data_IF_263711970570
#
_entry.id   IF_263711970570
#
_cell.length_a   1.000
_cell.length_b   1.000
_cell.length_c   1.000
_cell.angle_alpha   90.00
_cell.angle_beta   90.00
_cell.angle_gamma   90.00
#
_symmetry.space_group_name_H-M   'P 1'
#
loop_
_entity.id
_entity.type
_entity.pdbx_description
1 polymer ?
#
# COMPACT_ATOMS: atom_id res chain seq x y z
N UNK A 1 -3.12 23.89 -1.69
CA UNK A 1 -3.63 24.85 -3.18
C UNK A 1 -4.87 23.87 -3.94
N UNK A 2 -4.48 22.35 -4.06
CA UNK A 2 -5.80 21.43 -4.91
C UNK A 2 -6.62 21.31 -3.32
N UNK A 3 -6.38 20.76 -2.57
CA UNK A 3 -7.32 20.49 -1.36
C UNK A 3 -8.56 21.65 -1.17
N UNK A 4 -7.88 23.12 -1.07
CA UNK A 4 -8.71 23.85 -0.89
C UNK A 4 -9.68 24.23 -1.92
N UNK A 5 -9.29 24.58 -3.40
CA UNK A 5 -10.28 23.78 -4.36
C UNK A 5 -10.85 23.65 -4.25
N UNK A 6 -11.28 21.98 -4.16
CA UNK A 6 -11.57 21.24 -4.13
C UNK A 6 -12.56 21.12 -2.72
N UNK A 7 -12.76 22.05 -1.77
CA UNK A 7 -13.01 22.78 -0.67
C UNK A 7 -13.10 21.37 0.02
N UNK A 8 -11.79 20.26 0.45
CA UNK A 8 -11.13 19.08 0.91
C UNK A 8 -11.71 19.39 2.67
N UNK A 9 -11.45 20.33 2.99
CA UNK A 9 -11.66 20.90 4.26
C UNK A 9 -10.40 20.36 5.04
N UNK A 10 -9.46 20.30 4.81
CA UNK A 10 -8.09 19.32 5.35
C UNK A 10 -7.35 19.82 4.54
N UNK A 11 -5.69 20.47 5.72
CA UNK A 11 -4.43 20.48 4.92
C UNK A 11 -3.98 19.48 4.85
N UNK A 12 -2.51 19.66 4.27
CA UNK A 12 -1.73 18.18 3.96
C UNK A 12 -0.93 18.07 5.19
N UNK A 13 -0.74 18.80 6.62
CA UNK A 13 0.01 18.69 7.78
C UNK A 13 -1.25 17.68 8.52
N UNK A 14 -2.19 18.09 8.22
CA UNK A 14 -3.59 17.36 8.78
C UNK A 14 -2.90 15.90 8.46
N UNK A 15 -2.97 15.38 7.06
CA UNK A 15 -2.49 14.27 6.79
C UNK A 15 -1.78 13.47 7.56
N UNK A 16 -0.40 14.29 7.77
CA UNK A 16 0.70 14.29 7.94
C UNK A 16 0.42 13.83 9.54
N UNK A 17 -0.03 14.34 10.14
CA UNK A 17 -0.23 14.28 11.66
C UNK A 17 -0.83 13.25 12.09
N UNK A 18 -2.58 12.81 11.20
CA UNK A 18 -3.05 11.58 11.06
C UNK A 18 -2.73 10.50 10.95
N UNK A 19 -1.55 10.27 9.61
CA UNK A 19 -0.72 9.34 9.37
C UNK A 19 0.15 8.89 10.28
N UNK A 20 1.09 9.98 10.93
CA UNK A 20 1.77 8.98 12.41
C UNK A 20 0.99 9.04 13.57
N UNK A 21 0.12 9.48 13.84
CA UNK A 21 -0.98 8.88 14.89
C UNK A 21 -1.34 7.61 14.59
N UNK A 22 -1.81 7.09 13.27
CA UNK A 22 -2.45 6.01 12.97
C UNK A 22 -1.56 5.14 12.73
N UNK A 23 -0.25 5.29 12.44
CA UNK A 23 1.13 4.09 12.17
C UNK A 23 1.25 4.00 13.60
N UNK A 24 1.46 4.80 14.93
CA UNK A 24 2.07 4.96 16.13
C UNK A 24 1.33 4.13 16.60
N UNK A 25 -0.24 3.83 16.67
CA UNK A 25 -1.37 3.01 17.05
C UNK A 25 -1.35 1.61 16.68
N UNK A 26 -0.55 1.21 15.37
CA UNK A 26 -0.34 0.04 14.63
C UNK A 26 -1.60 -0.53 13.49
N UNK A 27 -2.00 0.98 12.83
CA UNK A 27 -3.09 0.89 11.86
C UNK A 27 -2.33 0.83 10.53
N UNK A 28 -2.49 0.42 9.52
CA UNK A 28 -2.22 0.76 8.31
C UNK A 28 -3.18 1.84 7.48
N UNK A 29 -2.00 2.38 7.12
CA UNK A 29 -2.90 3.51 6.26
C UNK A 29 -2.58 3.81 5.06
N UNK A 30 -4.21 3.42 4.46
CA UNK A 30 -4.42 3.44 2.91
C UNK A 30 -4.67 5.06 2.37
N UNK A 31 -4.38 5.63 1.27
CA UNK A 31 -4.36 6.92 0.94
C UNK A 31 -5.10 6.60 -0.76
N UNK A 32 -5.74 7.38 -0.87
CA UNK A 32 -6.78 7.83 -1.94
C UNK A 32 -6.02 8.74 -2.87
N UNK A 33 -5.68 8.08 -4.35
CA UNK A 33 -5.13 8.85 -5.06
C UNK A 33 -5.86 9.47 -6.41
N UNK A 34 -6.36 10.15 -6.66
CA UNK A 34 -7.18 10.79 -7.44
C UNK A 34 -6.42 11.57 -8.81
N UNK A 35 -5.65 10.83 -9.41
CA UNK A 35 -5.27 11.53 -10.93
C UNK A 35 -6.33 12.28 -11.97
N UNK A 36 -6.13 13.50 -12.44
CA UNK A 36 -6.81 14.00 -12.97
C UNK A 36 -7.61 15.10 -12.43
N UNK A 37 -7.63 15.15 -11.46
CA UNK A 37 -8.26 16.93 -10.61
C UNK A 37 -7.55 18.07 -10.86
N UNK A 38 -6.40 17.63 -11.25
CA UNK A 38 -5.73 18.91 -11.65
C UNK A 38 -6.19 19.44 -12.90
N UNK A 39 -7.02 18.67 -13.63
CA UNK A 39 -7.75 19.89 -14.91
C UNK A 39 -8.60 20.91 -14.91
N UNK A 40 -8.46 21.10 -13.38
CA UNK A 40 -9.53 22.26 -13.12
C UNK A 40 -9.03 23.63 -13.66
N UNK A 41 -9.53 24.24 -14.57
CA UNK A 41 -9.27 25.67 -15.38
C UNK A 41 -8.05 25.51 -16.24
N UNK A 42 -7.42 24.31 -16.75
CA UNK A 42 -6.52 23.88 -17.50
C UNK A 42 -6.25 22.35 -17.86
N UNK A 43 -5.77 22.26 -19.13
CA UNK A 43 -5.34 20.60 -19.09
C UNK A 43 -4.60 20.16 -18.34
N UNK A 44 -4.72 18.82 -18.00
CA UNK A 44 -4.08 17.81 -17.06
C UNK A 44 -2.28 18.18 -17.39
N UNK A 45 -1.85 18.33 -16.07
CA UNK A 45 -0.13 18.41 -16.55
C UNK A 45 0.04 17.04 -15.65
N UNK A 46 0.81 16.42 -17.09
CA UNK A 46 1.65 15.17 -16.53
C UNK A 46 2.73 14.95 -15.49
N UNK A 47 3.52 16.04 -15.51
CA UNK A 47 4.98 16.06 -14.86
C UNK A 47 4.23 16.25 -13.31
N UNK A 48 3.30 17.10 -13.40
CA UNK A 48 3.03 18.02 -11.71
C UNK A 48 1.74 16.79 -11.10
N UNK A 49 1.28 15.64 -12.42
CA UNK A 49 0.71 14.95 -11.47
C UNK A 49 1.67 13.51 -10.64
N UNK A 50 2.61 13.64 -11.74
CA UNK A 50 3.33 12.34 -11.31
C UNK A 50 4.82 12.76 -10.29
N UNK A 51 4.96 14.25 -10.60
CA UNK A 51 5.73 15.00 -9.15
C UNK A 51 5.00 15.04 -7.89
N UNK A 52 3.67 15.42 -7.70
CA UNK A 52 2.77 15.39 -7.05
C UNK A 52 2.47 13.99 -5.99
N UNK A 53 2.58 12.98 -6.92
CA UNK A 53 2.47 11.22 -6.24
C UNK A 53 3.54 10.81 -5.95
N UNK A 54 5.30 11.32 -6.27
CA UNK A 54 5.88 10.92 -6.65
C UNK A 54 6.40 11.23 -4.61
N UNK A 55 5.82 12.88 -4.59
CA UNK A 55 5.68 13.22 -3.04
C UNK A 55 5.53 12.41 -1.15
N UNK A 56 4.47 11.64 -2.02
CA UNK A 56 3.86 9.99 -1.26
C UNK A 56 5.16 9.56 -0.84
N UNK A 57 6.25 9.27 -1.27
CA UNK A 57 6.61 8.47 -0.99
C UNK A 57 8.46 9.38 -0.44
N UNK A 58 8.78 10.80 -1.25
CA UNK A 58 9.82 11.43 -0.58
C UNK A 58 9.27 11.67 0.52
N UNK A 59 8.80 12.18 1.20
CA UNK A 59 8.00 12.78 2.67
C UNK A 59 8.12 11.82 3.55
N UNK A 60 8.73 11.76 4.75
CA UNK A 60 9.33 10.59 5.63
C UNK A 60 7.31 10.99 6.57
N UNK A 61 7.35 11.79 6.65
CA UNK A 61 5.67 12.07 7.17
C UNK A 61 4.60 11.25 6.43
N UNK A 62 4.89 10.94 5.43
CA UNK A 62 3.32 10.78 4.81
C UNK A 62 3.70 8.87 4.24
N UNK A 63 4.43 8.40 3.64
CA UNK A 63 4.70 6.97 3.01
C UNK A 63 3.95 6.33 3.57
N UNK A 64 2.31 6.50 2.73
CA UNK A 64 0.99 5.31 2.55
C UNK A 64 2.00 3.42 2.80
N UNK A 65 1.25 2.93 3.33
CA UNK A 65 1.31 1.57 3.43
C UNK A 65 0.77 1.25 2.04
N UNK A 66 -0.71 1.85 1.53
CA UNK A 66 -1.58 1.35 1.00
C UNK A 66 -1.74 2.06 -0.16
N UNK A 67 -2.65 2.08 -1.32
CA UNK A 67 -2.84 3.14 -2.09
C UNK A 67 -4.34 2.50 -2.96
N UNK A 68 -5.23 3.29 -3.03
CA UNK A 68 -6.05 3.39 -3.90
C UNK A 68 -6.00 4.21 -5.42
N UNK A 69 -5.96 4.10 -6.23
CA UNK A 69 -5.65 5.21 -7.67
C UNK A 69 -7.23 4.89 -7.78
N UNK A 70 -7.79 6.59 -8.08
CA UNK A 70 -9.60 6.40 -8.27
C UNK A 70 -9.21 7.57 -9.25
N UNK A 71 -9.01 7.21 -10.71
CA UNK A 71 -8.96 8.13 -11.69
C UNK A 71 -10.28 8.97 -11.48
N UNK A 72 -10.61 10.26 -11.28
CA UNK A 72 -11.20 11.66 -11.41
C UNK A 72 -12.38 11.02 -12.48
N UNK A 73 -13.65 10.87 -12.40
CA UNK A 73 -14.93 10.84 -13.33
C UNK A 73 -15.59 12.00 -13.07
N UNK A 74 -16.27 12.53 -14.07
CA UNK A 74 -17.72 13.47 -14.04
C UNK A 74 -19.11 12.45 -13.51
N UNK A 75 -19.87 13.03 -12.90
CA UNK A 75 -20.66 12.03 -12.42
C UNK A 75 -22.02 13.16 -11.88
N UNK A 76 -23.21 12.96 -12.32
CA UNK A 76 -24.19 14.09 -11.70
C UNK A 76 -24.34 14.11 -10.77
N UNK A 77 -25.01 15.26 -10.58
CA UNK A 77 -25.39 15.73 -9.08
C UNK A 77 -23.89 16.41 -8.58
N UNK A 78 -22.59 16.21 -9.10
CA UNK A 78 -21.39 17.21 -8.06
C UNK A 78 -20.76 18.27 -8.83
N UNK A 79 -20.40 19.26 -7.74
CA UNK A 79 -19.59 20.03 -8.56
C UNK A 79 -18.99 20.17 -9.39
N UNK A 80 -17.84 18.89 -9.73
CA UNK A 80 -17.21 18.54 -10.72
C UNK A 80 -17.94 18.48 -12.11
N UNK A 81 -19.53 17.75 -11.88
CA UNK A 81 -20.11 18.03 -13.24
C UNK A 81 -20.53 19.67 -13.77
N UNK A 82 -21.02 20.39 -12.28
CA UNK A 82 -21.18 21.45 -12.73
C UNK A 82 -20.17 22.74 -13.80
N UNK A 83 -18.70 22.22 -13.06
CA UNK A 83 -17.76 23.08 -13.54
C UNK A 83 -17.58 22.24 -14.86
N UNK A 84 -17.79 20.89 -15.44
CA UNK A 84 -17.19 20.49 -16.65
C UNK A 84 -18.45 20.89 -17.71
N UNK A 85 -19.71 21.54 -17.60
CA UNK A 85 -20.79 21.72 -17.83
C UNK A 85 -20.22 23.49 -18.41
N UNK A 86 -19.66 24.16 -17.55
CA UNK A 86 -19.18 25.46 -17.44
C UNK A 86 -17.64 25.20 -18.40
N UNK A 87 -17.14 24.32 -18.65
CA UNK A 87 -16.24 24.46 -19.37
C UNK A 87 -14.81 24.45 -18.75
N UNK A 88 -15.36 24.79 -17.00
CA UNK A 88 -13.85 25.04 -16.51
C UNK A 88 -13.35 23.68 -16.38
N UNK A 89 -13.69 22.39 -16.30
CA UNK A 89 -12.74 21.10 -16.17
C UNK A 89 -12.71 20.07 -17.28
N UNK A 90 -11.43 19.93 -17.56
CA UNK A 90 -11.22 18.66 -19.10
C UNK A 90 -11.07 17.61 -18.06
N UNK A 91 -12.03 16.58 -18.30
CA UNK A 91 -11.43 15.44 -17.95
C UNK A 91 -10.45 14.53 -18.45
N UNK A 92 -9.86 13.61 -18.35
CA UNK A 92 -8.51 12.83 -18.56
C UNK A 92 -9.27 11.79 -19.56
N UNK A 93 -9.12 11.67 -20.80
CA UNK A 93 -8.90 10.43 -21.86
C UNK A 93 -8.54 9.90 -21.56
N UNK A 94 -9.41 8.45 -21.54
CA UNK A 94 -8.85 6.78 -21.72
C UNK A 94 -6.97 6.13 -21.78
N UNK A 95 -6.82 7.38 -22.76
CA UNK A 95 -5.77 7.02 -23.84
C UNK A 95 -4.34 7.35 -22.38
N UNK A 96 -4.63 8.90 -22.02
CA UNK A 96 -4.09 9.59 -21.53
C UNK A 96 -4.13 9.05 -20.15
N UNK A 97 -5.23 8.42 -19.40
CA UNK A 97 -5.23 7.91 -17.84
C UNK A 97 -4.16 6.67 -18.07
N UNK A 98 -4.27 6.10 -18.86
CA UNK A 98 -2.95 4.77 -19.18
C UNK A 98 -1.98 5.05 -19.40
N UNK A 99 -1.36 6.32 -19.80
CA UNK A 99 0.22 6.34 -19.78
C UNK A 99 0.34 7.00 -18.40
N UNK A 100 -0.65 7.60 -17.89
CA UNK A 100 -0.42 8.50 -16.06
C UNK A 100 -0.40 6.84 -15.61
N UNK A 101 -0.87 6.49 -15.57
CA UNK A 101 -0.83 5.05 -14.36
C UNK A 101 -0.41 4.32 -14.61
N UNK A 102 0.74 4.31 -15.85
CA UNK A 102 1.93 3.37 -16.13
C UNK A 102 3.12 4.00 -15.26
N UNK A 103 3.19 5.19 -15.28
CA UNK A 103 4.32 6.22 -14.88
C UNK A 103 4.21 5.98 -13.30
N UNK A 104 2.63 6.36 -12.76
CA UNK A 104 2.57 6.44 -11.23
C UNK A 104 2.97 4.82 -10.65
N UNK A 105 2.26 3.90 -11.54
CA UNK A 105 2.71 2.79 -11.26
C UNK A 105 4.21 2.13 -10.80
N UNK A 106 5.05 2.83 -12.07
CA UNK A 106 6.47 2.70 -11.78
C UNK A 106 7.25 3.61 -10.61
N UNK A 107 6.67 4.48 -10.03
CA UNK A 107 7.27 5.19 -9.08
C UNK A 107 6.56 4.46 -7.25
N UNK A 108 5.43 3.42 -7.08
CA UNK A 108 5.47 2.64 -6.34
C UNK A 108 6.18 2.17 -5.55
N UNK A 109 6.85 2.34 -4.35
CA UNK A 109 7.97 1.40 -3.89
C UNK A 109 7.50 0.07 -3.62
N UNK A 110 8.43 -0.76 -3.11
CA UNK A 110 8.43 -1.95 -2.65
C UNK A 110 7.82 -2.58 -1.32
N UNK A 111 7.50 -1.38 -0.49
CA UNK A 111 6.74 -1.33 0.45
C UNK A 111 4.94 -1.41 0.09
N UNK A 112 4.50 -0.65 -0.98
CA UNK A 112 3.52 0.23 -0.94
C UNK A 112 2.51 -1.15 -2.06
N UNK A 113 1.14 -1.56 -1.57
CA UNK A 113 0.01 -2.30 -1.97
C UNK A 113 -0.40 -1.06 -2.93
N UNK A 114 -0.75 -1.48 -3.73
CA UNK A 114 -1.83 -0.99 -4.78
C UNK A 114 -2.80 -1.67 -4.35
N UNK A 115 -4.27 -1.10 -4.03
CA UNK A 115 -5.47 -2.65 -3.73
C UNK A 115 -5.93 -2.33 -4.75
N UNK A 116 -6.58 -0.80 -5.27
CA UNK A 116 -7.43 -0.90 -6.15
C UNK A 116 -7.01 0.09 -7.00
N UNK A 117 -7.36 0.03 -8.58
CA UNK A 117 -6.97 0.75 -9.79
C UNK A 117 -8.73 0.97 -10.28
N UNK A 118 -9.11 1.91 -9.79
CA UNK A 118 -10.71 2.49 -10.42
C UNK A 118 -11.58 1.74 -9.80
N UNK A 119 -12.82 2.85 -9.39
CA UNK A 119 -13.79 2.92 -7.97
C UNK A 119 -14.83 2.35 -9.24
N UNK A 120 -15.72 1.07 -8.53
CA UNK A 120 -16.78 0.63 -8.93
C UNK A 120 -17.85 1.50 -8.97
N UNK A 121 -17.64 2.13 -10.10
CA UNK A 121 -19.10 3.15 -10.51
C UNK A 121 -19.55 2.67 -11.85
N UNK A 122 -21.09 2.17 -11.83
CA UNK A 122 -22.04 2.29 -13.21
C UNK A 122 -21.37 3.03 -14.33
N UNK A 123 -20.97 2.48 -15.45
CA UNK A 123 -20.44 3.49 -17.03
C UNK A 123 -21.78 4.18 -16.76
N UNK A 124 -23.16 3.93 -16.75
CA UNK A 124 -24.45 4.69 -16.98
C UNK A 124 -24.38 6.10 -16.28
N UNK A 125 -23.44 6.03 -14.95
CA UNK A 125 -23.07 7.04 -13.93
C UNK A 125 -22.35 8.08 -14.15
N UNK A 126 -21.52 7.92 -15.43
CA UNK A 126 -20.22 8.26 -15.54
C UNK A 126 -20.43 8.81 -17.07
N UNK A 127 -20.52 10.60 -17.01
CA UNK A 127 -20.87 11.58 -18.10
C UNK A 127 -19.36 11.62 -18.65
N UNK A 128 -18.54 11.69 -18.10
CA UNK A 128 -17.20 11.98 -18.59
C UNK A 128 -15.49 11.60 -17.92
N UNK A 129 -14.32 11.00 -18.35
CA UNK A 129 -13.45 10.63 -18.40
C UNK A 129 -13.59 9.28 -18.80
N UNK A 130 -12.19 8.37 -17.72
CA UNK A 130 -11.46 7.14 -17.99
C UNK A 130 -12.65 6.49 -17.23
N UNK A 131 -14.05 6.05 -17.78
CA UNK A 131 -14.84 5.27 -17.50
C UNK A 131 -14.54 3.68 -17.59
N UNK A 132 -13.89 3.35 -17.69
CA UNK A 132 -13.53 1.41 -17.99
C UNK A 132 -13.54 0.90 -16.60
N UNK A 133 -13.98 -0.27 -16.36
CA UNK A 133 -13.65 -0.82 -15.24
C UNK A 133 -11.99 -1.79 -15.27
N UNK A 134 -11.82 -1.87 -16.47
CA UNK A 134 -10.47 -2.58 -16.58
C UNK A 134 -9.14 -2.07 -16.57
N UNK A 135 -9.20 -0.68 -16.28
CA UNK A 135 -8.22 -0.01 -16.65
C UNK A 135 -6.45 -0.46 -15.62
N UNK A 136 -6.74 -1.13 -14.73
CA UNK A 136 -5.29 -2.00 -14.17
C UNK A 136 -5.09 -2.74 -15.28
N UNK A 137 -6.17 -3.85 -15.89
CA UNK A 137 -5.88 -4.82 -16.74
C UNK A 137 -4.90 -4.09 -17.86
N UNK A 138 -5.86 -2.77 -18.75
CA UNK A 138 -4.93 -2.76 -19.85
C UNK A 138 -3.67 -1.83 -19.32
N UNK A 139 -3.36 -1.14 -18.48
CA UNK A 139 -2.04 -0.61 -17.98
C UNK A 139 -0.83 -2.01 -17.94
N UNK A 140 -1.72 -2.68 -17.58
CA UNK A 140 -0.72 -4.48 -17.13
C UNK A 140 -0.33 -5.01 -18.25
N UNK A 141 -1.08 -4.70 -19.49
CA UNK A 141 -1.06 -5.51 -20.58
C UNK A 141 0.06 -4.38 -21.51
N UNK A 142 -0.06 -3.29 -21.32
CA UNK A 142 0.50 -2.24 -21.58
C UNK A 142 2.28 -2.35 -21.14
N UNK A 143 2.07 -2.05 -20.32
CA UNK A 143 3.51 -2.54 -19.41
C UNK A 143 4.52 -3.90 -19.55
N UNK A 144 3.61 -4.79 -19.76
CA UNK A 144 4.23 -6.16 -20.19
C UNK A 144 4.99 -6.37 -21.46
N UNK A 145 4.36 -5.20 -23.29
CA UNK A 145 4.60 -5.12 -23.75
C UNK A 145 6.22 -4.11 -23.89
N UNK A 146 6.01 -3.55 -23.00
CA UNK A 146 7.67 -2.72 -22.92
C UNK A 146 8.45 -3.04 -21.84
N UNK A 147 8.00 -4.00 -21.04
CA UNK A 147 9.02 -4.59 -20.14
C UNK A 147 9.01 -3.88 -18.96
N UNK A 148 8.28 -2.84 -18.85
CA UNK A 148 8.09 -2.31 -17.31
C UNK A 148 7.55 -2.99 -15.91
N UNK A 149 8.27 -3.02 -15.24
CA UNK A 149 7.60 -3.34 -13.59
C UNK A 149 7.03 -2.69 -13.12
N UNK A 150 6.10 -2.84 -12.47
CA UNK A 150 5.59 -2.26 -11.00
C UNK A 150 6.48 -3.19 -9.72
N UNK A 151 6.71 -1.97 -8.89
CA UNK A 151 7.39 -2.75 -8.04
C UNK A 151 6.39 -3.00 -6.69
N UNK A 152 4.91 -2.69 -6.53
CA UNK A 152 4.19 -2.58 -6.11
C UNK A 152 4.23 -4.18 -4.79
N UNK A 153 3.76 -4.15 -3.75
CA UNK A 153 3.40 -5.59 -3.33
C UNK A 153 2.51 -6.40 -3.88
N UNK A 154 1.26 -5.86 -4.57
CA UNK A 154 0.44 -7.12 -5.22
C UNK A 154 0.77 -7.18 -7.10
N UNK A 155 1.98 -6.60 -6.94
CA UNK A 155 2.38 -7.11 -8.64
C UNK A 155 3.39 -8.13 -7.94
N UNK A 156 3.89 -8.26 -6.98
CA UNK A 156 5.78 -9.22 -6.72
C UNK A 156 4.89 -10.26 -6.01
N UNK A 157 3.59 -10.55 -5.72
CA UNK A 157 3.16 -11.76 -4.81
C UNK A 157 3.36 -12.92 -5.62
N UNK A 158 3.40 -13.86 -4.76
CA UNK A 158 4.67 -15.14 -5.55
C UNK A 158 3.63 -15.92 -6.18
N UNK A 159 2.53 -15.75 -5.64
CA UNK A 159 1.20 -17.00 -5.83
C UNK A 159 1.43 -18.31 -5.92
N UNK A 160 1.13 -18.84 -6.55
CA UNK A 160 1.11 -20.46 -7.21
C UNK A 160 2.68 -20.97 -7.94
N UNK A 161 3.71 -19.86 -7.60
CA UNK A 161 5.09 -20.15 -7.67
C UNK A 161 6.19 -21.10 -6.96
N UNK A 162 6.69 -22.11 -6.76
CA UNK A 162 7.44 -22.92 -5.74
C UNK A 162 8.40 -21.84 -5.64
N UNK A 163 8.91 -21.98 -4.40
CA UNK A 163 10.22 -20.92 -3.65
C UNK A 163 11.63 -22.19 -4.01
N UNK A 164 12.55 -21.95 -4.38
CA UNK A 164 14.11 -22.03 -4.51
C UNK A 164 14.91 -21.56 -3.82
N UNK A 165 14.98 -19.96 -4.00
CA UNK A 165 15.93 -19.38 -3.34
C UNK A 165 15.64 -18.05 -2.24
N UNK A 166 14.93 -18.27 -1.29
CA UNK A 166 14.32 -17.32 0.02
C UNK A 166 15.31 -16.60 0.06
N UNK A 167 14.92 -15.19 0.06
CA UNK A 167 16.22 -14.19 0.58
C UNK A 167 15.19 -13.26 1.93
N UNK A 168 15.83 -13.02 2.51
CA UNK A 168 15.60 -12.14 3.71
C UNK A 168 16.14 -10.85 3.40
N UNK A 169 15.35 -9.72 2.97
CA UNK A 169 15.70 -8.24 2.51
C UNK A 169 15.21 -7.30 3.54
N UNK A 170 15.64 -5.95 3.87
CA UNK A 170 15.00 -5.38 4.61
C UNK A 170 15.28 -3.81 4.22
N UNK A 171 14.02 -3.55 4.18
CA UNK A 171 14.43 -2.05 3.57
C UNK A 171 13.55 -0.84 4.40
N UNK A 172 14.86 0.22 5.06
CA UNK A 172 14.65 1.36 5.89
C UNK A 172 13.55 2.45 4.93
N UNK A 173 12.05 1.99 5.48
CA UNK A 173 11.35 3.36 4.82
C UNK A 173 11.30 4.50 5.77
N UNK A 174 11.75 4.75 6.94
CA UNK A 174 12.28 5.56 7.41
C UNK A 174 12.80 5.72 8.50
N UNK A 175 13.64 6.68 9.42
CA UNK A 175 14.34 6.22 10.66
C UNK A 175 13.37 5.54 11.52
N UNK A 176 12.11 6.01 11.64
CA UNK A 176 11.61 4.87 12.67
C UNK A 176 10.62 3.71 11.88
N UNK A 177 11.13 3.23 10.61
CA UNK A 177 10.33 2.46 9.91
C UNK A 177 10.95 1.38 8.84
N UNK A 178 10.53 0.17 9.34
CA UNK A 178 11.37 -1.23 8.24
C UNK A 178 10.02 -1.94 7.55
N UNK A 179 10.80 -2.12 6.52
CA UNK A 179 9.87 -3.52 5.39
C UNK A 179 10.98 -4.60 5.24
N UNK A 180 10.89 -5.65 6.27
CA UNK A 180 11.25 -6.80 6.47
C UNK A 180 10.68 -7.94 5.43
N UNK A 181 11.00 -8.32 4.48
CA UNK A 181 10.46 -9.79 3.51
C UNK A 181 11.64 -10.46 3.13
N UNK A 182 10.84 -11.65 3.12
CA UNK A 182 11.27 -12.58 2.35
C UNK A 182 10.79 -12.64 0.74
N UNK A 183 11.94 -12.93 0.38
CA UNK A 183 11.37 -12.81 -1.72
C UNK A 183 12.27 -14.09 -2.51
N UNK A 184 11.79 -14.30 -2.96
CA UNK A 184 12.48 -15.27 -4.27
C UNK A 184 12.93 -14.21 -5.55
N UNK A 185 13.91 -14.43 -5.91
CA UNK A 185 14.23 -13.71 -6.97
C UNK A 185 13.32 -12.03 -6.62
N UNK A 186 12.31 -11.10 -7.49
CA UNK A 186 11.77 -10.41 -7.19
C UNK A 186 10.28 -10.75 -6.79
N UNK A 187 10.09 -12.24 -6.52
CA UNK A 187 8.63 -12.43 -6.10
C UNK A 187 8.62 -12.26 -4.52
N UNK A 188 7.35 -12.23 -3.70
CA UNK A 188 6.78 -11.49 -2.54
C UNK A 188 6.55 -12.98 -1.96
N UNK A 189 7.26 -13.47 -1.03
CA UNK A 189 7.01 -14.54 -0.34
C UNK A 189 5.89 -14.12 0.79
N UNK A 190 7.04 -12.88 1.71
CA UNK A 190 5.86 -12.30 2.58
C UNK A 190 6.74 -11.04 3.41
N UNK A 191 5.95 -10.61 4.39
CA UNK A 191 6.46 -9.27 4.72
C UNK A 191 6.39 -8.99 6.19
N UNK A 192 7.31 -8.20 6.97
CA UNK A 192 6.26 -7.75 8.43
C UNK A 192 6.81 -6.54 8.57
N UNK A 193 5.73 -5.19 8.19
CA UNK A 193 6.06 -3.68 8.81
C UNK A 193 6.44 -3.86 10.21
N UNK A 194 7.62 -3.13 10.47
CA UNK A 194 8.18 -2.48 11.61
C UNK A 194 8.30 -1.15 12.00
N UNK A 195 7.70 -0.79 13.34
CA UNK A 195 7.87 0.33 13.35
C UNK A 195 8.35 0.30 14.64
N UNK A 196 9.53 1.30 14.90
CA UNK A 196 10.45 1.53 16.02
C UNK A 196 9.96 2.74 16.88
N UNK A 197 9.14 2.52 18.21
CA UNK A 197 8.47 3.91 18.77
C UNK A 197 10.10 4.07 20.23
N UNK A 198 9.92 5.02 20.97
CA UNK A 198 11.00 5.04 22.04
C UNK A 198 10.57 3.72 22.92
N UNK A 199 9.94 3.27 23.48
CA UNK A 199 10.36 2.67 24.35
C UNK A 199 9.78 0.93 23.71
N UNK A 200 9.65 0.99 22.67
CA UNK A 200 9.01 -0.27 22.42
C UNK A 200 9.34 -0.62 20.56
N UNK A 201 8.93 -1.79 19.87
CA UNK A 201 8.67 -1.49 18.61
C UNK A 201 7.50 -2.82 18.59
N UNK A 202 6.63 -2.25 17.33
CA UNK A 202 5.55 -1.96 16.70
C UNK A 202 5.61 -3.15 15.58
N UNK A 203 4.79 -4.46 15.41
CA UNK A 203 4.49 -5.01 14.32
C UNK A 203 3.04 -4.93 13.77
N UNK A 204 3.34 -4.27 12.71
CA UNK A 204 1.98 -3.50 12.51
C UNK A 204 1.22 -4.37 11.21
N UNK A 205 2.01 -5.14 10.58
CA UNK A 205 1.83 -6.30 9.44
C UNK A 205 2.89 -6.84 9.18
N UNK A 206 2.03 -8.36 9.32
CA UNK A 206 2.61 -10.00 9.20
C UNK A 206 1.96 -10.78 8.28
N UNK A 207 2.55 -10.80 7.06
CA UNK A 207 1.38 -11.53 6.18
C UNK A 207 2.61 -12.28 4.92
N UNK A 208 1.72 -13.02 5.07
CA UNK A 208 2.39 -14.33 4.13
C UNK A 208 1.60 -14.94 2.63
N UNK A 209 2.48 -14.68 1.66
CA UNK A 209 1.12 -15.20 0.45
C UNK A 209 1.83 -16.93 -0.16
N UNK A 210 0.58 -17.19 -0.46
CA UNK A 210 0.36 -19.06 -0.57
C UNK A 210 -0.54 -19.32 -1.05
N UNK A 211 -0.79 -20.25 -1.74
CA UNK A 211 -1.91 -20.70 -1.85
C UNK A 211 -2.65 -21.26 -1.00
N UNK A 212 -4.03 -21.18 -0.57
CA UNK A 212 -4.92 -21.51 0.24
C UNK A 212 -4.66 -23.36 0.17
N UNK A 213 -4.68 -23.51 1.35
CA UNK A 213 -4.77 -24.92 1.09
C UNK A 213 -6.19 -25.26 1.67
N UNK A 214 -6.65 -26.43 0.25
CA UNK A 214 -7.68 -27.14 1.43
C UNK A 214 -7.26 -28.20 2.66
N UNK A 215 -8.23 -28.15 3.59
CA UNK A 215 -8.45 -29.03 4.75
C UNK A 215 -7.67 -30.25 4.28
N UNK A 216 -6.59 -30.71 4.73
CA UNK A 216 -5.93 -31.97 4.19
C UNK A 216 -4.86 -32.05 3.08
N UNK A 217 -4.50 -31.02 2.37
CA UNK A 217 -3.42 -30.98 1.62
C UNK A 217 -2.02 -30.67 1.66
N UNK A 218 -1.13 -31.31 1.94
CA UNK A 218 0.36 -31.18 2.52
C UNK A 218 0.83 -30.79 1.51
N UNK A 219 0.94 -29.21 1.29
CA UNK A 219 1.87 -28.33 0.37
C UNK A 219 3.27 -27.97 0.93
N UNK A 220 4.16 -27.89 0.26
CA UNK A 220 5.16 -27.30 0.78
C UNK A 220 4.95 -25.29 0.43
N UNK A 221 3.82 -25.29 0.77
CA UNK A 221 3.52 -23.62 0.93
C UNK A 221 4.11 -22.84 1.51
N UNK A 222 4.77 -21.45 1.25
CA UNK A 222 5.18 -20.99 1.56
C UNK A 222 4.52 -20.36 3.17
N UNK A 223 3.19 -20.49 3.36
CA UNK A 223 2.11 -20.58 4.69
C UNK A 223 3.09 -21.23 5.93
N UNK A 224 3.00 -22.63 5.47
CA UNK A 224 3.59 -23.79 6.50
C UNK A 224 5.21 -23.67 6.80
N UNK A 225 6.26 -22.71 5.64
CA UNK A 225 7.65 -22.86 5.51
C UNK A 225 8.10 -22.28 6.67
N UNK A 226 7.53 -22.20 7.32
CA UNK A 226 7.82 -20.81 9.04
C UNK A 226 8.23 -19.45 8.61
N UNK A 227 8.07 -19.12 7.28
CA UNK A 227 8.77 -17.58 6.86
C UNK A 227 8.19 -16.48 7.83
N UNK A 228 7.15 -16.84 8.28
CA UNK A 228 6.20 -15.94 9.54
C UNK A 228 7.48 -15.64 10.84
N UNK A 229 7.29 -16.79 11.34
CA UNK A 229 7.98 -16.69 12.48
C UNK A 229 9.88 -16.38 12.42
N UNK A 230 10.47 -16.70 10.76
CA UNK A 230 11.56 -16.04 10.63
C UNK A 230 11.87 -14.56 10.57
N UNK A 231 10.38 -13.82 10.53
CA UNK A 231 9.99 -12.51 10.22
C UNK A 231 9.87 -12.04 11.35
N UNK A 232 9.18 -12.68 12.31
CA UNK A 232 9.18 -12.17 13.76
C UNK A 232 10.33 -11.99 14.75
N UNK A 233 11.08 -13.16 14.65
CA UNK A 233 12.09 -13.39 14.73
C UNK A 233 13.54 -12.58 14.60
N UNK A 234 13.63 -12.31 13.48
CA UNK A 234 14.21 -10.84 12.75
C UNK A 234 14.07 -9.62 13.50
N UNK A 235 13.01 -9.16 13.46
CA UNK A 235 12.22 -8.09 14.10
C UNK A 235 12.21 -8.15 15.81
N UNK A 236 12.27 -9.30 16.14
CA UNK A 236 12.79 -9.32 17.92
C UNK A 236 14.06 -9.00 18.02
N UNK A 237 15.22 -9.31 16.85
CA UNK A 237 16.51 -9.09 17.07
C UNK A 237 16.81 -7.28 16.63
N UNK A 238 16.42 -6.82 15.72
CA UNK A 238 16.15 -5.62 15.13
C UNK A 238 15.70 -5.07 17.03
N UNK A 239 15.05 -5.64 17.46
CA UNK A 239 14.29 -4.26 18.92
C UNK A 239 15.22 -4.74 19.68
N UNK A 240 16.05 -6.45 20.35
CA UNK A 240 17.25 -5.81 20.89
C UNK A 240 18.34 -4.91 20.52
N UNK A 241 18.95 -4.95 19.26
CA UNK A 241 20.00 -4.46 19.04
C UNK A 241 19.79 -2.69 19.03
N UNK A 242 18.10 -2.55 19.02
CA UNK A 242 17.92 -0.98 19.29
C UNK A 242 17.82 -0.27 20.72
N UNK A 243 18.25 -1.71 21.53
CA UNK A 243 17.92 -0.98 23.13
C UNK A 243 16.45 -1.25 23.52
N UNK A 244 15.45 -1.93 22.74
CA UNK A 244 14.01 -2.33 23.16
C UNK A 244 13.91 -3.36 23.51
N UNK A 245 13.00 -4.06 24.75
CA UNK A 245 12.41 -4.90 25.57
C UNK A 245 11.26 -5.37 25.29
N UNK A 246 10.63 -4.39 24.62
CA UNK A 246 9.24 -4.51 23.89
C UNK A 246 8.78 -4.91 22.86
N UNK A 247 8.20 -6.21 22.19
CA UNK A 247 7.71 -6.41 21.25
C UNK A 247 5.75 -6.28 21.48
N UNK A 248 5.76 -5.45 19.90
CA UNK A 248 4.00 -5.21 20.36
C UNK A 248 3.67 -5.30 18.77
N UNK A 249 2.33 -6.59 18.88
CA UNK A 249 1.95 -7.03 17.64
C UNK A 249 0.46 -6.78 17.67
N UNK A 250 0.15 -5.70 16.15
CA UNK A 250 -1.18 -5.32 15.84
C UNK A 250 -1.46 -6.49 15.23
N UNK A 251 -2.43 -7.53 15.82
CA UNK A 251 -2.87 -8.77 15.59
C UNK A 251 -4.26 -9.30 15.11
N UNK A 252 -4.92 -9.69 13.50
CA UNK A 252 -6.39 -9.98 13.84
C UNK A 252 -6.82 -11.29 14.55
N UNK A 253 -8.11 -10.83 15.20
CA UNK A 253 -8.46 -11.61 16.37
C UNK A 253 -8.05 -13.51 15.99
N UNK A 254 -7.83 -13.73 14.93
CA UNK A 254 -8.21 -15.54 14.56
C UNK A 254 -6.61 -15.56 14.38
N UNK A 255 -5.73 -15.04 14.42
CA UNK A 255 -4.30 -15.33 14.78
C UNK A 255 -4.11 -15.15 15.99
N UNK A 256 -4.24 -15.20 16.92
CA UNK A 256 -3.93 -14.51 18.54
C UNK A 256 -3.19 -15.92 18.90
N UNK A 257 -3.67 -17.15 18.39
CA UNK A 257 -3.21 -18.20 18.94
C UNK A 257 -1.58 -18.67 18.37
N UNK A 258 -1.71 -18.27 17.15
CA UNK A 258 -0.02 -18.63 16.26
C UNK A 258 1.22 -17.52 17.48
N UNK A 259 0.38 -16.24 17.85
CA UNK A 259 1.41 -15.68 18.45
C UNK A 259 1.30 -16.15 20.14
N UNK A 260 0.35 -16.56 21.01
CA UNK A 260 1.01 -17.33 22.24
C UNK A 260 1.62 -18.34 22.42
N UNK A 261 1.56 -19.28 20.69
CA UNK A 261 2.64 -20.52 20.56
C UNK A 261 4.14 -19.86 20.19
N UNK A 262 3.84 -19.02 19.85
CA UNK A 262 5.46 -18.17 20.33
C UNK A 262 6.26 -16.86 21.49
N UNK A 263 5.25 -17.28 22.70
CA UNK A 263 5.57 -16.80 23.53
C UNK A 263 4.90 -15.02 23.75
N UNK A 264 4.31 -14.81 23.01
CA UNK A 264 3.25 -13.64 23.39
C UNK A 264 1.93 -13.91 24.01
N UNK A 265 1.61 -12.89 24.52
CA UNK A 265 0.60 -12.55 25.82
C UNK A 265 -0.14 -11.39 25.11
N UNK A 266 -2.11 -11.63 25.51
CA UNK A 266 -2.72 -10.80 25.32
C UNK A 266 -2.88 -9.70 25.95
N UNK A 267 -2.16 -7.99 25.69
CA UNK A 267 -2.51 -7.09 26.54
C UNK A 267 -3.33 -6.03 25.71
N UNK A 268 -4.19 -5.26 26.28
CA UNK A 268 -5.11 -4.11 25.32
C UNK A 268 -4.87 -3.57 24.09
N UNK A 269 -5.39 -5.59 23.51
CA UNK A 269 -5.77 -5.97 22.43
C UNK A 269 -4.67 -6.25 21.64
N UNK A 270 -3.72 -6.39 21.79
CA UNK A 270 -1.99 -6.30 21.13
C UNK A 270 -1.53 -7.81 21.93
N UNK A 271 -0.75 -8.25 20.89
CA UNK A 271 0.37 -9.14 21.61
C UNK A 271 1.37 -8.80 21.86
N UNK A 272 1.70 -9.60 22.90
CA UNK A 272 3.02 -8.57 23.44
C UNK A 272 3.85 -9.50 23.88
N UNK A 273 5.04 -9.34 24.00
CA UNK A 273 6.34 -9.83 24.29
C UNK A 273 7.36 -8.90 24.85
N UNK A 274 7.80 -9.25 25.92
CA UNK A 274 9.02 -9.01 26.36
C UNK A 274 10.29 -9.56 25.77
N UNK A 275 11.54 -8.93 25.30
CA UNK A 275 12.59 -9.68 25.16
C UNK A 275 13.95 -9.56 26.40
N UNK A 276 14.13 -10.88 26.65
CA UNK A 276 15.46 -11.20 27.77
C UNK A 276 16.68 -10.64 27.27
#
# INVERSE_FOLDING_TARGET
>A
KLLEKIKRGHKIEDVKNVTKKLKNAGLKVCYHWMPGLTGLNKEINFEKEIADFKKLFEDDELKPDELKIYPTLVIPNTKLYDLYKQGKYKPISIKKMKKLLIELKRLVPKYVRIKRVMRDISQKEVVAGPGVTNLRQLAKQEMNKHNIKCNCIRCREIRNKDIENPELKILNISKREKFLSFVDEEKLIGFLRLRLLDKKVLVRELHIYGPSLKINEEYKAAQHSGFGKKLLKKAEKIAKEKGKDLVQVTSGIGVREYYRNLGYKLKNNYMIKRLN
#
